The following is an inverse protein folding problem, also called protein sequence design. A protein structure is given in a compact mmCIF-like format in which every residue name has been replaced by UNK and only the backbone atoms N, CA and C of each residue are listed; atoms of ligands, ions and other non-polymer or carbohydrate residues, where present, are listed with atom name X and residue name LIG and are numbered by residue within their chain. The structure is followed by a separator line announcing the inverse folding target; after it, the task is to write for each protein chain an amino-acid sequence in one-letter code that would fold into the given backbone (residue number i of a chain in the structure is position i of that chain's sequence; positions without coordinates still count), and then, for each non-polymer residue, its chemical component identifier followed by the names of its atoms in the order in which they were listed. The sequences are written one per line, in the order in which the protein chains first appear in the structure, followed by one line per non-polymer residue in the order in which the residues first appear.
data_IF_220184519762
#
_entry.id   IF_220184519762
#
_cell.length_a   1.000
_cell.length_b   1.000
_cell.length_c   1.000
_cell.angle_alpha   90.00
_cell.angle_beta   90.00
_cell.angle_gamma   90.00
#
_symmetry.space_group_name_H-M   'P 1'
#
loop_
_entity.id
_entity.type
_entity.pdbx_description
1 polymer ?
#
# COMPACT_ATOMS: atom_id res chain seq x y z
N UNK A 1 0.56 -9.30 2.50
CA UNK A 1 0.69 -9.54 0.99
C UNK A 1 1.17 -10.73 0.85
N UNK A 2 0.16 -11.84 0.82
CA UNK A 2 0.57 -13.45 0.86
C UNK A 2 -0.72 -13.61 -0.95
N UNK A 3 0.33 -14.42 -1.72
CA UNK A 3 -0.53 -14.89 -2.56
C UNK A 3 -1.74 -14.96 -2.77
N UNK A 4 -2.88 -14.74 -1.56
CA UNK A 4 -4.05 -14.99 -1.99
C UNK A 4 -4.65 -13.71 -1.09
N UNK A 5 -3.66 -13.12 -0.68
CA UNK A 5 -4.32 -11.10 -0.58
C UNK A 5 -4.82 -10.37 -1.24
N UNK A 6 -5.59 -9.89 -1.10
CA UNK A 6 -6.35 -8.45 -2.05
C UNK A 6 -5.54 -7.91 -2.75
N UNK A 7 -4.98 -7.47 -3.71
CA UNK A 7 -4.26 -7.13 -4.44
C UNK A 7 -4.08 -5.58 -3.79
N UNK A 8 -5.44 -4.74 -3.51
CA UNK A 8 -5.32 -3.84 -2.88
C UNK A 8 -4.94 -3.76 -1.39
N UNK A 9 -5.06 -4.69 -0.75
CA UNK A 9 -4.20 -4.39 0.88
C UNK A 9 -2.55 -4.22 0.53
N UNK A 10 -2.14 -4.55 -0.33
CA UNK A 10 -0.80 -3.78 -0.40
C UNK A 10 -0.45 -2.47 -1.08
N UNK A 11 -1.47 -2.16 -2.11
CA UNK A 11 -1.59 -0.54 -2.07
C UNK A 11 -1.79 -0.05 -0.31
N UNK A 12 -2.86 -0.65 0.28
CA UNK A 12 -3.19 0.02 1.54
C UNK A 12 -2.42 0.40 2.58
N UNK A 13 -0.80 -0.36 2.45
CA UNK A 13 0.35 -0.40 3.15
C UNK A 13 0.95 1.02 2.99
N UNK A 14 0.76 1.73 1.90
CA UNK A 14 1.42 3.01 1.85
C UNK A 14 0.45 4.13 2.12
N UNK A 15 -0.70 3.52 2.10
CA UNK A 15 -1.68 4.70 2.78
C UNK A 15 -1.53 4.45 4.09
N UNK A 16 -1.22 3.22 4.93
CA UNK A 16 -1.17 3.32 6.07
C UNK A 16 0.31 4.24 6.53
N UNK A 17 1.24 4.10 5.91
CA UNK A 17 2.40 4.82 6.46
C UNK A 17 2.11 6.42 5.99
N UNK A 18 1.39 6.60 5.54
CA UNK A 18 0.78 8.23 5.73
C UNK A 18 0.14 8.49 6.70
N UNK A 19 -0.98 7.59 7.26
CA UNK A 19 -1.66 7.54 8.32
C UNK A 19 -1.17 8.03 9.45
N UNK A 20 -0.01 6.97 9.76
CA UNK A 20 0.73 6.70 10.93
C UNK A 20 1.61 8.19 11.07
N UNK A 21 2.24 8.54 9.66
CA UNK A 21 2.94 9.61 9.59
C UNK A 21 4.55 8.61 10.20
N UNK A 22 4.65 7.75 9.01
CA UNK A 22 5.94 6.55 9.63
C UNK A 22 6.35 7.24 7.61
N UNK A 23 7.63 7.11 7.68
CA UNK A 23 8.90 7.33 6.44
C UNK A 23 8.38 6.46 5.46
N UNK A 24 8.12 5.40 6.01
CA UNK A 24 8.01 4.03 4.72
C UNK A 24 7.16 2.75 5.35
N UNK A 25 7.56 1.92 4.57
CA UNK A 25 7.45 0.30 4.93
C UNK A 25 8.35 -0.95 4.34
N UNK A 26 8.46 -1.97 5.87
CA UNK A 26 9.34 -2.69 5.39
C UNK A 26 8.44 -4.27 5.53
N UNK A 27 9.42 -5.02 4.27
CA UNK A 27 8.97 -6.69 4.06
C UNK A 27 10.41 -7.39 4.38
N UNK A 28 10.24 -8.62 5.43
CA UNK A 28 11.21 -9.11 5.43
C UNK A 28 12.13 -9.94 4.53
N UNK A 29 11.32 -9.90 3.37
CA UNK A 29 11.56 -10.82 2.18
C UNK A 29 11.12 -10.43 0.87
N UNK A 30 12.14 -10.25 0.16
CA UNK A 30 11.77 -9.27 -1.55
C UNK A 30 12.00 -10.87 -1.99
N UNK A 31 12.64 -11.91 -2.14
CA UNK A 31 13.22 -13.15 -3.29
C UNK A 31 13.73 -14.38 -2.28
N UNK A 32 13.44 -14.44 -1.39
CA UNK A 32 13.58 -15.91 -0.64
C UNK A 32 12.92 -16.95 -1.37
N UNK A 33 12.85 -16.94 -2.16
CA UNK A 33 12.72 -18.62 -3.09
C UNK A 33 12.26 -19.25 -2.52
N UNK A 34 11.24 -20.37 -2.99
CA UNK A 34 10.89 -21.93 -2.41
C UNK A 34 11.67 -22.67 -3.53
N UNK A 35 11.18 -23.96 -3.67
CA UNK A 35 12.02 -24.70 -4.69
C UNK A 35 11.15 -24.59 -5.82
N UNK A 36 10.08 -23.88 -6.24
CA UNK A 36 9.51 -23.53 -7.85
C UNK A 36 9.06 -22.66 -7.92
N UNK A 37 9.29 -21.41 -8.09
CA UNK A 37 9.06 -20.31 -7.10
C UNK A 37 7.84 -20.06 -8.62
N UNK A 38 8.07 -20.41 -9.34
CA UNK A 38 6.76 -19.57 -10.40
C UNK A 38 5.60 -20.78 -10.56
N UNK A 39 5.38 -22.08 -9.87
CA UNK A 39 4.53 -23.20 -9.48
C UNK A 39 3.91 -23.02 -8.28
N UNK A 40 4.64 -23.22 -6.95
CA UNK A 40 4.14 -22.77 -5.53
C UNK A 40 4.78 -22.66 -4.88
N UNK A 41 3.80 -21.56 -4.65
CA UNK A 41 4.44 -20.17 -3.23
C UNK A 41 4.40 -20.56 -1.81
N UNK A 42 3.86 -21.73 -1.64
CA UNK A 42 3.79 -22.00 -0.56
C UNK A 42 4.58 -22.84 -0.02
N UNK A 43 4.81 -22.55 1.55
CA UNK A 43 6.56 -22.86 2.36
C UNK A 43 5.84 -23.21 3.57
N UNK A 44 6.82 -24.49 4.06
CA UNK A 44 6.30 -25.18 5.50
C UNK A 44 6.05 -24.73 6.66
N UNK A 45 5.79 -23.44 6.53
CA UNK A 45 6.05 -22.41 8.29
C UNK A 45 4.76 -21.89 7.61
N UNK A 46 4.68 -20.74 6.68
CA UNK A 46 4.19 -19.39 6.77
C UNK A 46 2.80 -19.62 5.65
N UNK A 47 2.25 -18.20 5.72
CA UNK A 47 1.04 -18.11 4.50
C UNK A 47 2.10 -18.47 2.68
N UNK A 48 0.96 -18.61 2.03
CA UNK A 48 1.93 -18.90 0.97
C UNK A 48 1.99 -17.28 0.20
N UNK A 49 3.53 -17.35 -0.47
CA UNK A 49 3.89 -15.98 -1.00
C UNK A 49 4.44 -15.03 0.35
N UNK A 50 4.39 -15.87 1.25
CA UNK A 50 5.54 -14.60 2.62
C UNK A 50 7.10 -14.52 2.11
N UNK A 51 7.57 -15.86 1.54
CA UNK A 51 9.38 -15.50 1.52
C UNK A 51 9.41 -14.48 0.21
N UNK A 52 8.73 -14.55 -0.58
CA UNK A 52 9.13 -13.44 -1.99
C UNK A 52 7.64 -12.58 -2.29
N UNK A 53 7.92 -11.69 -2.88
CA UNK A 53 7.19 -10.51 -3.67
C UNK A 53 7.22 -10.17 -5.26
N UNK A 54 8.77 -10.94 -5.59
CA UNK A 54 9.06 -10.99 -6.81
C UNK A 54 9.33 -12.02 -7.38
N UNK A 55 9.32 -12.37 -8.92
CA UNK A 55 9.82 -13.83 -9.61
C UNK A 55 10.64 -14.41 -10.36
N UNK A 56 11.22 -15.22 -10.56
CA UNK A 56 12.65 -15.39 -11.39
C UNK A 56 12.33 -14.42 -12.79
N UNK A 57 14.14 -14.49 -13.25
CA UNK A 57 13.76 -13.51 -14.63
C UNK A 57 13.37 -11.91 -14.64
N UNK A 58 13.76 -11.43 -13.49
CA UNK A 58 13.12 -10.11 -13.22
C UNK A 58 11.52 -9.69 -13.68
N UNK A 59 10.96 -10.89 -13.01
CA UNK A 59 9.65 -10.52 -13.19
C UNK A 59 9.07 -10.02 -11.89
N UNK A 60 8.08 -8.56 -11.99
CA UNK A 60 7.41 -8.27 -11.04
C UNK A 60 6.19 -9.66 -10.53
N UNK A 61 5.34 -8.62 -9.32
CA UNK A 61 4.17 -9.68 -9.19
C UNK A 61 2.53 -8.27 -9.16
N UNK A 62 2.30 -9.03 -8.91
CA UNK A 62 0.47 -8.08 -8.32
C UNK A 62 1.15 -7.26 -7.24
N UNK A 63 1.40 -8.13 -6.58
CA UNK A 63 1.41 -7.94 -5.05
C UNK A 63 2.68 -6.72 -4.92
N UNK A 64 3.80 -6.33 -5.45
CA UNK A 64 4.76 -5.36 -5.65
C UNK A 64 4.36 -4.39 -6.73
N UNK A 65 3.54 -4.69 -7.75
CA UNK A 65 3.04 -3.49 -8.23
C UNK A 65 2.02 -2.69 -7.71
N UNK A 66 0.94 -3.28 -7.08
CA UNK A 66 0.31 -2.72 -6.25
C UNK A 66 0.67 -1.90 -4.98
N UNK A 67 1.89 -2.42 -4.73
CA UNK A 67 2.86 -1.68 -3.35
C UNK A 67 3.65 -0.50 -4.26
N UNK A 68 3.59 -0.59 -5.21
CA UNK A 68 4.45 0.71 -6.19
C UNK A 68 3.52 1.39 -6.26
N UNK A 69 2.26 1.04 -6.36
CA UNK A 69 1.15 2.12 -6.68
C UNK A 69 1.08 2.60 -5.25
N UNK A 70 0.92 2.32 -3.92
CA UNK A 70 0.81 2.83 -2.48
C UNK A 70 2.20 3.49 -2.33
N UNK A 71 3.18 3.67 -2.89
CA UNK A 71 4.29 3.99 -2.08
C UNK A 71 4.13 6.16 -3.57
N UNK A 72 3.66 5.18 -4.62
CA UNK A 72 3.23 6.85 -5.35
C UNK A 72 2.55 7.24 -4.65
N UNK A 73 1.03 6.76 -4.20
CA UNK A 73 0.06 7.40 -3.77
C UNK A 73 0.42 8.30 -2.39
N UNK A 74 1.35 7.64 -1.75
CA UNK A 74 2.30 8.32 -0.28
C UNK A 74 2.99 9.52 -0.83
N UNK A 75 3.51 9.23 -1.70
CA UNK A 75 4.14 10.58 -2.62
C UNK A 75 3.60 11.71 -2.85
N UNK A 76 2.62 11.25 -3.44
CA UNK A 76 1.47 11.99 -3.97
C UNK A 76 0.93 12.94 -2.46
N UNK A 77 0.46 12.34 -1.97
CA UNK A 77 -0.12 13.17 -0.23
C UNK A 77 0.86 14.03 -0.13
N UNK A 78 2.21 13.55 0.48
CA UNK A 78 3.29 14.67 0.47
C UNK A 78 3.30 15.81 0.10
N UNK A 79 3.48 15.28 -1.65
CA UNK A 79 3.81 16.57 -1.95
C UNK A 79 2.39 17.59 -1.85
N UNK A 80 1.14 17.07 -2.07
CA UNK A 80 0.06 17.82 -1.81
C UNK A 80 -0.07 18.69 -0.38
N UNK A 81 0.48 18.18 0.74
CA UNK A 81 0.51 18.52 1.77
C UNK A 81 1.47 19.66 1.93
N UNK A 82 2.86 19.29 1.72
CA UNK A 82 3.50 20.16 1.51
C UNK A 82 3.41 21.44 0.97
N UNK A 83 2.91 21.46 -0.35
CA UNK A 83 1.89 22.28 -1.39
C UNK A 83 0.76 23.38 -0.22
N UNK A 84 0.19 22.30 0.27
CA UNK A 84 -1.21 22.91 1.03
C UNK A 84 -0.83 24.03 2.09
N UNK A 85 -0.01 23.59 2.85
CA UNK A 85 1.28 24.47 4.22
C UNK A 85 1.86 25.82 3.21
N UNK A 86 2.47 25.29 1.90
CA UNK A 86 3.48 26.63 1.22
C UNK A 86 2.53 27.56 1.04
N UNK A 87 1.10 27.34 0.43
CA UNK A 87 0.49 28.09 0.29
C UNK A 87 -1.02 28.25 1.29
N UNK A 88 -0.83 27.82 2.45
CA UNK A 88 -2.04 28.08 3.17
C UNK A 88 -3.01 28.00 3.07
N UNK A 89 -3.56 26.78 2.65
CA UNK A 89 -4.96 26.00 2.11
C UNK A 89 -4.73 25.39 3.18
N UNK A 90 -5.48 26.06 4.59
CA UNK A 90 -5.83 25.22 5.52
C UNK A 90 -6.91 23.86 5.38
N UNK A 91 -8.11 24.38 4.44
CA UNK A 91 -8.93 23.76 3.93
C UNK A 91 -8.60 22.68 3.43
N UNK A 92 -7.97 22.58 2.18
CA UNK A 92 -7.35 21.41 1.60
C UNK A 92 -6.99 20.43 2.48
N UNK A 93 -5.86 20.96 3.53
CA UNK A 93 -4.93 20.30 4.10
C UNK A 93 -5.92 19.44 5.46
N UNK A 94 -6.96 20.00 5.87
CA UNK A 94 -7.89 19.48 7.03
C UNK A 94 -8.63 17.78 5.96
N UNK A 95 -8.93 18.46 4.66
CA UNK A 95 -9.44 17.39 4.09
C UNK A 95 -8.88 16.31 3.72
N UNK A 96 -7.88 16.70 2.93
CA UNK A 96 -6.42 15.11 2.95
C UNK A 96 -6.01 14.71 4.37
N UNK A 97 -5.80 15.48 5.36
CA UNK A 97 -5.73 14.51 6.48
C UNK A 97 -6.87 13.74 7.08
N UNK A 98 -8.22 13.96 6.70
CA UNK A 98 -9.42 13.68 7.31
C UNK A 98 -9.24 12.40 6.15
N UNK A 99 -9.00 12.18 5.06
CA UNK A 99 -9.14 11.52 4.13
C UNK A 99 -7.92 10.48 4.71
N UNK A 100 -6.81 10.78 4.40
CA UNK A 100 -5.79 9.49 5.03
C UNK A 100 -5.89 8.92 6.62
N UNK A 101 -6.34 9.55 7.55
CA UNK A 101 -6.54 9.50 8.66
C UNK A 101 -7.81 7.85 9.29
N UNK A 102 -8.30 7.64 8.07
CA UNK A 102 -9.14 5.86 7.53
C UNK A 102 -8.50 4.90 7.52
N UNK A 103 -7.14 4.99 7.31
CA UNK A 103 -6.45 3.65 7.14
C UNK A 103 -5.74 3.54 8.00
N UNK A 104 -6.22 2.95 9.27
CA UNK A 104 -5.65 2.78 10.43
C UNK A 104 -6.01 1.42 10.61
N UNK A 105 -5.04 0.20 11.55
CA UNK A 105 -5.35 -0.97 11.65
C UNK A 105 -6.79 -1.37 12.28
N UNK A 106 -7.64 -0.53 12.78
CA UNK A 106 -8.96 -0.79 13.13
C UNK A 106 -9.70 -0.54 12.13
N UNK A 107 -9.51 0.54 11.11
CA UNK A 107 -10.00 0.50 9.95
C UNK A 107 -9.94 -0.10 8.80
N UNK A 108 -8.74 -1.46 8.75
CA UNK A 108 -8.88 -1.98 7.71
C UNK A 108 -9.90 -3.00 8.27
N UNK A 109 -10.68 -3.22 9.70
CA UNK A 109 -11.24 -4.13 9.77
C UNK A 109 -12.91 -4.14 9.69
N UNK A 110 -13.37 -5.05 8.88
CA UNK A 110 -14.77 -4.42 8.02
C UNK A 110 -14.82 -4.36 7.20
N UNK A 111 -14.11 -4.25 6.07
CA UNK A 111 -14.46 -3.38 4.47
C UNK A 111 -13.77 -3.66 3.87
N UNK A 112 -13.97 -4.04 2.74
CA UNK A 112 -13.37 -4.09 1.35
C UNK A 112 -12.11 -3.56 0.91
N UNK A 113 -10.57 -4.02 0.89
CA UNK A 113 -9.26 -3.12 1.28
C UNK A 113 -9.46 -2.28 -0.42
N UNK A 114 -10.35 -2.68 -1.23
CA UNK A 114 -10.40 -2.53 -2.67
C UNK A 114 -11.33 -1.14 -3.20
N UNK A 115 -12.29 -1.15 -2.39
CA UNK A 115 -13.78 -0.08 -2.86
C UNK A 115 -12.70 0.77 -1.50
N UNK A 116 -12.29 0.85 -0.57
CA UNK A 116 -11.37 1.83 0.10
C UNK A 116 -10.89 2.92 -0.58
N UNK A 117 -9.83 1.71 -1.04
CA UNK A 117 -8.55 2.35 -2.04
C UNK A 117 -9.32 3.01 -2.96
N UNK A 118 -10.08 2.44 -4.23
CA UNK A 118 -10.27 3.03 -4.99
C UNK A 118 -10.94 4.60 -4.91
N UNK A 119 -11.94 4.40 -3.57
CA UNK A 119 -12.77 5.58 -3.34
C UNK A 119 -11.65 6.54 -2.99
N UNK A 120 -10.59 6.58 -1.63
CA UNK A 120 -9.68 7.20 -1.42
C UNK A 120 -8.71 7.67 -2.30
N UNK A 121 -8.21 7.29 -3.45
CA UNK A 121 -7.56 7.99 -4.78
C UNK A 121 -8.44 8.65 -5.65
N UNK A 122 -9.64 8.16 -5.91
CA UNK A 122 -10.52 9.10 -6.55
C UNK A 122 -10.71 10.77 -6.16
N UNK A 123 -10.40 10.34 -4.74
CA UNK A 123 -10.60 11.77 -3.70
C UNK A 123 -9.22 12.25 -3.75
N UNK A 124 -8.13 11.66 -3.61
CA UNK A 124 -6.64 12.09 -3.84
C UNK A 124 -6.19 12.91 -5.34
N UNK A 125 -7.07 11.99 -6.33
CA UNK A 125 -6.96 13.22 -7.65
C UNK A 125 -7.73 14.16 -7.90
N UNK A 126 -8.60 14.32 -7.12
CA UNK A 126 -9.62 15.74 -7.51
C UNK A 126 -9.02 17.21 -6.46
N UNK A 127 -7.74 17.10 -6.03
CA UNK A 127 -7.17 17.77 -5.29
C UNK A 127 -7.03 18.92 -5.96
#
# INVERSE_FOLDING_TARGET
TFTFSDPAESTWLGWHAMSGNYDGYLRWAYNSWTKEPLQDSRFRTWAAGDCYLVYPNGRSSIRFERMIEGIQDYEKMRILKEEFKAKNQTGKLKQLDKLVSQFTVDGAAGGDAATKINNARKALNQF
#
